data_IF_027512119552
#
_entry.id   IF_027512119552
#
_cell.length_a   1.000
_cell.length_b   1.000
_cell.length_c   1.000
_cell.angle_alpha   90.00
_cell.angle_beta   90.00
_cell.angle_gamma   90.00
#
_symmetry.space_group_name_H-M   'P 1'
#
loop_
_entity.id
_entity.type
_entity.pdbx_description
1 polymer ?
#
# COMPACT_ATOMS: atom_id res chain seq x y z
N UNK A 1 -9.71 -1.54 2.53
CA UNK A 1 -8.30 -1.75 1.98
C UNK A 1 -6.96 -1.98 2.90
N UNK A 2 -6.26 -2.81 2.79
CA UNK A 2 -5.05 -2.61 3.79
C UNK A 2 -4.17 -1.51 3.51
N UNK A 3 -3.74 -0.73 2.19
CA UNK A 3 -2.90 0.28 2.64
C UNK A 3 -3.60 1.71 2.65
N UNK A 4 -4.98 1.96 2.32
CA UNK A 4 -6.37 3.07 2.62
C UNK A 4 -5.93 3.40 4.23
N UNK A 5 -6.37 1.98 5.05
CA UNK A 5 -6.46 2.08 6.34
C UNK A 5 -4.97 2.54 7.55
N UNK A 6 -3.93 1.99 6.85
CA UNK A 6 -2.57 2.20 6.72
C UNK A 6 -2.42 4.23 7.03
N UNK A 7 -2.66 4.18 5.64
CA UNK A 7 -2.58 5.57 5.52
C UNK A 7 -3.25 6.61 7.12
N UNK A 8 -5.07 6.18 6.83
CA UNK A 8 -6.00 6.72 7.64
C UNK A 8 -5.20 6.74 9.25
N UNK A 9 -5.10 5.35 9.64
CA UNK A 9 -4.31 5.31 11.15
C UNK A 9 -2.90 6.30 11.30
N UNK A 10 -2.11 5.98 10.20
CA UNK A 10 -1.42 7.73 10.29
C UNK A 10 -1.60 8.92 10.07
N UNK A 11 -2.83 9.33 10.02
CA UNK A 11 -3.10 10.58 9.64
C UNK A 11 -2.46 11.15 8.64
N UNK A 12 -2.00 10.62 7.42
CA UNK A 12 -1.10 10.74 6.51
C UNK A 12 -2.28 10.76 5.35
N UNK A 13 -2.13 12.32 4.51
CA UNK A 13 -2.97 12.65 3.38
C UNK A 13 -2.85 11.83 2.23
N UNK A 14 -4.00 11.71 1.43
CA UNK A 14 -3.51 10.72 0.43
C UNK A 14 -4.55 11.11 -0.72
N UNK A 15 -4.79 11.12 -1.63
CA UNK A 15 -5.20 10.79 -2.80
C UNK A 15 -5.97 9.34 -3.15
N UNK A 16 -6.64 9.15 -3.72
CA UNK A 16 -7.35 8.07 -4.07
C UNK A 16 -8.66 8.23 -5.44
N UNK A 17 -8.30 7.62 -6.31
CA UNK A 17 -9.06 7.18 -7.58
C UNK A 17 -9.44 5.67 -7.35
N UNK A 18 -10.96 5.74 -7.20
CA UNK A 18 -11.66 4.54 -7.23
C UNK A 18 -12.25 4.08 -8.68
N UNK A 19 -11.97 2.49 -8.56
CA UNK A 19 -11.85 2.09 -10.14
C UNK A 19 -13.00 1.25 -10.06
N UNK A 20 -13.59 0.91 -11.31
CA UNK A 20 -14.51 -0.42 -10.82
C UNK A 20 -13.92 -2.06 -11.13
N UNK A 21 -14.79 -2.72 -10.33
CA UNK A 21 -14.09 -3.97 -10.29
C UNK A 21 -14.66 -5.33 -10.85
N UNK A 22 -14.04 -6.01 -11.77
CA UNK A 22 -12.26 -5.67 -11.91
C UNK A 22 -11.90 -5.15 -12.70
N UNK A 23 -10.74 -3.82 -12.77
CA UNK A 23 -10.34 -2.67 -13.48
C UNK A 23 -9.94 -3.40 -14.84
N UNK A 24 -9.26 -4.20 -14.91
CA UNK A 24 -9.02 -4.91 -16.12
C UNK A 24 -10.14 -5.12 -17.29
N UNK A 25 -11.21 -5.48 -16.73
CA UNK A 25 -12.70 -5.37 -17.64
C UNK A 25 -13.38 -4.31 -17.96
N UNK A 26 -13.80 -3.71 -16.79
CA UNK A 26 -14.60 -2.36 -16.69
C UNK A 26 -13.58 -1.14 -17.04
N UNK A 27 -12.38 -0.98 -16.96
CA UNK A 27 -11.61 0.04 -17.33
C UNK A 27 -10.03 -0.51 -18.03
N UNK A 28 -10.37 -0.63 -19.38
CA UNK A 28 -9.16 -1.66 -20.25
C UNK A 28 -7.62 -0.38 -20.10
N UNK A 29 -8.07 1.18 -20.37
CA UNK A 29 -7.19 1.74 -20.18
C UNK A 29 -6.30 2.10 -18.93
N UNK A 30 -6.80 1.51 -17.93
CA UNK A 30 -5.80 1.15 -16.46
C UNK A 30 -5.02 -0.06 -16.92
N UNK A 31 -5.05 -0.54 -17.93
CA UNK A 31 -3.43 -1.41 -18.36
C UNK A 31 -2.38 -0.85 -18.51
N UNK A 32 -2.58 0.55 -19.19
CA UNK A 32 -0.99 1.55 -19.40
C UNK A 32 -0.56 1.97 -18.05
N UNK A 33 -1.38 1.85 -17.06
CA UNK A 33 -1.11 2.31 -15.62
C UNK A 33 -0.27 1.30 -14.87
N UNK A 34 -1.14 -0.01 -14.93
CA UNK A 34 -0.67 -1.10 -14.25
C UNK A 34 -0.87 -2.44 -15.07
N UNK A 35 -0.18 -3.09 -15.55
CA UNK A 35 -0.34 -4.14 -16.60
C UNK A 35 -0.63 -5.45 -15.85
N UNK A 36 -0.75 -5.54 -14.79
CA UNK A 36 -1.41 -6.67 -14.03
C UNK A 36 -2.93 -6.30 -14.01
N UNK A 37 -3.87 -5.40 -14.08
CA UNK A 37 -4.76 -4.62 -14.15
C UNK A 37 -5.85 -4.68 -13.04
N UNK A 38 -4.60 -4.83 -11.72
CA UNK A 38 -5.39 -4.94 -10.61
C UNK A 38 -5.55 -4.12 -9.60
N UNK A 39 -6.18 -3.89 -8.15
CA UNK A 39 -5.55 -2.58 -7.70
C UNK A 39 -5.44 -3.59 -6.04
N UNK A 40 -5.07 -3.02 -5.08
CA UNK A 40 -4.49 -1.42 -5.18
C UNK A 40 -3.42 -1.14 -6.34
N UNK A 41 -2.92 -0.15 -6.77
CA UNK A 41 -1.67 0.57 -7.44
C UNK A 41 -1.26 1.87 -6.75
N UNK A 42 -0.37 1.94 -5.96
CA UNK A 42 0.37 2.75 -5.68
C UNK A 42 0.97 3.71 -6.64
N UNK A 43 1.55 4.87 -6.44
CA UNK A 43 1.61 6.49 -6.80
C UNK A 43 2.27 6.87 -5.96
N UNK A 44 3.72 7.05 -5.84
CA UNK A 44 4.28 8.55 -4.54
C UNK A 44 5.53 9.17 -5.64
N UNK A 45 5.49 9.75 -6.35
CA UNK A 45 6.44 10.44 -6.59
C UNK A 45 6.79 9.39 -8.27
N UNK A 46 8.00 8.45 -8.03
CA UNK A 46 8.54 8.00 -8.71
C UNK A 46 8.65 6.44 -8.36
N UNK A 47 7.87 6.14 -7.06
CA UNK A 47 7.81 5.20 -6.82
C UNK A 47 6.74 4.32 -7.17
N UNK A 48 6.42 3.19 -7.83
CA UNK A 48 4.96 2.20 -8.38
C UNK A 48 5.19 0.90 -7.57
N UNK A 49 4.12 0.81 -7.21
CA UNK A 49 3.70 -0.10 -6.21
C UNK A 49 2.70 -1.26 -6.50
N UNK A 50 2.80 -2.81 -6.96
CA UNK A 50 0.98 -3.35 -6.78
C UNK A 50 0.77 -4.29 -5.61
N UNK A 51 2.13 -4.32 -4.56
CA UNK A 51 2.14 -5.31 -3.81
C UNK A 51 1.30 -4.59 -2.38
N UNK A 52 0.14 -4.81 -2.17
CA UNK A 52 -0.43 -4.25 -0.40
C UNK A 52 0.22 -4.05 0.47
N UNK A 53 0.92 -5.32 0.80
CA UNK A 53 1.50 -5.42 2.39
C UNK A 53 3.24 -4.74 2.07
N UNK A 54 3.56 -4.68 0.72
CA UNK A 54 4.79 -3.76 0.84
C UNK A 54 4.08 -2.58 0.56
N UNK A 55 3.04 -2.06 0.26
CA UNK A 55 2.71 -0.55 0.27
C UNK A 55 2.31 0.31 1.89
N UNK A 56 2.30 -1.35 2.79
CA UNK A 56 1.64 -0.65 4.18
C UNK A 56 3.12 -0.78 4.87
N UNK A 57 3.77 -1.48 4.58
CA UNK A 57 5.54 -1.55 5.25
C UNK A 57 6.08 -0.31 4.62
N UNK A 58 6.17 0.42 3.47
CA UNK A 58 6.71 1.55 2.96
C UNK A 58 6.00 2.71 3.55
N UNK A 59 4.25 3.14 3.74
CA UNK A 59 4.07 3.81 4.72
C UNK A 59 4.44 4.34 5.77
N UNK A 60 4.43 3.03 6.61
CA UNK A 60 4.81 3.24 8.27
C UNK A 60 6.67 3.81 7.87
N UNK A 61 7.67 3.16 7.17
CA UNK A 61 8.74 3.06 6.74
C UNK A 61 9.42 4.87 6.35
N UNK A 62 8.40 5.22 5.40
CA UNK A 62 8.63 6.41 4.80
C UNK A 62 8.08 7.58 5.72
N UNK A 63 7.16 7.63 6.21
CA UNK A 63 5.94 8.50 6.73
C UNK A 63 6.04 8.79 8.09
N UNK A 64 6.71 7.87 8.76
CA UNK A 64 6.53 7.66 10.39
C UNK A 64 7.73 8.96 10.62
N UNK A 65 7.63 8.44 12.27
CA UNK A 65 7.50 7.37 13.21
C UNK A 65 5.82 7.59 13.34
N UNK A 66 5.27 6.30 13.68
CA UNK A 66 3.92 6.26 13.67
C UNK A 66 3.94 5.01 14.65
N UNK A 67 3.00 4.72 15.59
CA UNK A 67 2.74 3.57 16.42
C UNK A 67 2.20 2.30 15.74
N UNK A 68 2.02 2.27 14.70
CA UNK A 68 2.02 1.40 14.07
C UNK A 68 3.41 0.50 13.05
N UNK A 69 4.64 1.18 13.53
CA UNK A 69 5.82 0.72 13.36
C UNK A 69 6.64 -0.69 14.34
N UNK A 70 6.61 -1.36 14.21
CA UNK A 70 7.06 -3.02 14.79
C UNK A 70 8.98 -2.51 14.49
N UNK A 71 9.59 -2.34 15.75
CA UNK A 71 10.67 -2.12 15.74
C UNK A 71 11.56 -3.31 16.00
N UNK A 72 12.90 -3.39 15.89
CA UNK A 72 13.73 -4.70 15.90
C UNK A 72 13.63 -5.12 17.06
N UNK A 73 13.45 -4.28 18.56
CA UNK A 73 14.22 -4.39 19.67
C UNK A 73 12.54 -4.88 20.17
N UNK A 74 11.44 -5.08 19.51
CA UNK A 74 10.10 -5.63 19.97
C UNK A 74 9.85 -6.83 20.01
N UNK A 75 9.20 -7.54 20.67
CA UNK A 75 9.19 -8.95 21.17
C UNK A 75 8.16 -9.56 19.55
N UNK A 76 6.92 -8.67 18.95
CA UNK A 76 6.55 -9.31 17.90
C UNK A 76 7.67 -9.15 16.69
N UNK A 77 8.54 -8.30 16.14
CA UNK A 77 9.51 -8.34 15.24
C UNK A 77 9.31 -9.68 14.09
N UNK A 78 9.79 -10.80 15.02
CA UNK A 78 10.16 -11.56 14.03
C UNK A 78 8.87 -12.30 13.40
N UNK A 79 7.36 -12.05 14.00
CA UNK A 79 6.08 -12.49 13.67
C UNK A 79 6.17 -11.09 12.54
N UNK A 80 5.91 -10.13 12.83
CA UNK A 80 6.23 -9.23 11.22
C UNK A 80 7.12 -9.48 10.31
N UNK A 81 8.02 -9.91 10.18
CA UNK A 81 8.96 -10.06 9.30
C UNK A 81 8.42 -11.23 8.48
N UNK A 82 7.29 -12.44 9.30
CA UNK A 82 6.68 -13.48 8.50
C UNK A 82 5.71 -13.31 7.72
N UNK A 83 4.98 -11.88 7.27
CA UNK A 83 4.48 -11.58 6.32
C UNK A 83 4.67 -12.37 5.15
N UNK A 84 3.94 -13.97 4.77
CA UNK A 84 3.71 -14.70 3.46
C UNK A 84 3.06 -15.50 4.26
#
# INVERSE_FOLDING_TARGET
MRPIWTLEEMGVDYEVEMLPFPPRVFKPDYLETNILGTIPYLEDGDVRMTESVGMCLYFVEKYGPTDLQVKPDEDDFATYLKFG
#
